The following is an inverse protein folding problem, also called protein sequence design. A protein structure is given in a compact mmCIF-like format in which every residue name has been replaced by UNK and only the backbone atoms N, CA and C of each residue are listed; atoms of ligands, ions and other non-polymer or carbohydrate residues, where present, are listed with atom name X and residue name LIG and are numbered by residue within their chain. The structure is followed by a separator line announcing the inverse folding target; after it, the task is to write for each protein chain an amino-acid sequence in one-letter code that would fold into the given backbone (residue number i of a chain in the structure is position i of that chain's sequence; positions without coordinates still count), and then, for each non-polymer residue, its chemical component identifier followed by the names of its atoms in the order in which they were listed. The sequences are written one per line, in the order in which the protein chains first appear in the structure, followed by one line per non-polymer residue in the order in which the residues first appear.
data_IF_945465166554
#
_entry.id   IF_945465166554
#
_cell.length_a   1.000
_cell.length_b   1.000
_cell.length_c   1.000
_cell.angle_alpha   90.00
_cell.angle_beta   90.00
_cell.angle_gamma   90.00
#
_symmetry.space_group_name_H-M   'P 1'
#
loop_
_entity.id
_entity.type
_entity.pdbx_description
1 polymer ?
#
# COMPACT_ATOMS: atom_id res chain seq x y z
N UNK A 1 -44.57 -18.81 -11.79
CA UNK A 1 -43.74 -17.71 -11.87
C UNK A 1 -42.43 -17.83 -11.24
N UNK A 2 -41.22 -17.85 -11.44
CA UNK A 2 -40.08 -17.59 -10.59
C UNK A 2 -39.23 -16.74 -10.97
N UNK A 3 -39.42 -15.61 -10.48
CA UNK A 3 -39.04 -14.34 -9.92
C UNK A 3 -37.17 -14.98 -10.04
N UNK A 4 -36.18 -14.01 -10.94
CA UNK A 4 -34.77 -14.65 -10.94
C UNK A 4 -34.43 -14.02 -9.91
N UNK A 5 -33.45 -15.00 -9.16
CA UNK A 5 -32.71 -15.13 -8.22
C UNK A 5 -32.48 -13.79 -7.00
N UNK A 6 -31.92 -12.47 -8.22
CA UNK A 6 -31.54 -11.68 -8.03
C UNK A 6 -32.86 -10.46 -7.15
N UNK A 7 -34.21 -10.31 -7.89
CA UNK A 7 -34.93 -9.73 -7.16
C UNK A 7 -35.82 -10.26 -5.82
N UNK A 8 -35.33 -11.34 -5.55
CA UNK A 8 -35.33 -11.90 -4.07
C UNK A 8 -34.37 -11.53 -3.21
N UNK A 9 -33.10 -11.43 -2.81
CA UNK A 9 -32.08 -10.97 -2.44
C UNK A 9 -32.17 -9.24 -2.39
N UNK A 10 -32.38 -8.38 -3.57
CA UNK A 10 -32.91 -7.71 -3.71
C UNK A 10 -33.71 -6.86 -2.67
N UNK A 11 -34.80 -7.93 -2.48
CA UNK A 11 -36.08 -7.21 -1.22
C UNK A 11 -35.46 -7.96 0.21
N UNK A 12 -34.50 -9.30 0.15
CA UNK A 12 -33.81 -9.08 1.45
C UNK A 12 -33.06 -7.93 1.95
N UNK A 13 -32.29 -7.34 1.31
CA UNK A 13 -31.61 -6.42 1.71
C UNK A 13 -32.30 -5.20 1.73
N UNK A 14 -33.09 -5.17 1.28
CA UNK A 14 -33.99 -3.73 1.32
C UNK A 14 -34.50 -3.94 2.53
N UNK A 15 -35.05 -4.89 3.37
CA UNK A 15 -35.63 -4.76 4.81
C UNK A 15 -34.73 -5.21 5.77
N UNK A 16 -33.44 -5.54 5.26
CA UNK A 16 -32.44 -5.47 6.06
C UNK A 16 -31.71 -4.37 6.33
N UNK A 17 -31.71 -3.57 5.38
CA UNK A 17 -31.40 -1.81 5.38
C UNK A 17 -32.70 -0.93 6.38
N UNK A 18 -34.01 -1.04 5.96
CA UNK A 18 -35.20 -1.13 7.27
C UNK A 18 -35.07 -1.24 8.60
N UNK A 19 -34.44 -2.29 8.80
CA UNK A 19 -34.48 -3.02 10.45
C UNK A 19 -33.21 -1.96 10.87
N UNK A 20 -31.92 -1.57 10.25
CA UNK A 20 -30.87 -1.01 11.08
C UNK A 20 -30.66 0.15 10.20
N UNK A 21 -31.53 1.48 10.46
CA UNK A 21 -31.07 2.59 9.56
C UNK A 21 -30.19 3.10 9.70
N UNK A 22 -29.45 2.98 11.27
CA UNK A 22 -28.31 3.78 11.29
C UNK A 22 -27.31 3.27 11.13
N UNK A 23 -26.71 1.91 10.79
CA UNK A 23 -25.39 1.05 10.19
C UNK A 23 -25.62 1.41 8.74
N UNK A 24 -26.37 1.14 8.04
CA UNK A 24 -26.24 1.35 7.30
C UNK A 24 -26.31 2.95 6.18
N UNK A 25 -26.33 3.85 7.44
CA UNK A 25 -26.30 5.00 7.11
C UNK A 25 -24.99 5.63 6.75
N UNK A 26 -24.33 5.00 7.83
CA UNK A 26 -22.88 5.19 8.23
C UNK A 26 -22.25 3.96 7.26
N UNK A 27 -22.65 3.52 7.13
CA UNK A 27 -22.23 2.47 5.85
C UNK A 27 -22.05 3.61 4.01
N UNK A 28 -23.28 4.20 4.18
CA UNK A 28 -23.39 4.92 2.71
C UNK A 28 -22.58 6.10 2.73
N UNK A 29 -22.06 7.28 4.23
CA UNK A 29 -21.30 7.96 4.56
C UNK A 29 -19.98 7.44 4.39
N UNK A 30 -19.67 6.47 4.57
CA UNK A 30 -18.26 5.64 4.29
C UNK A 30 -18.36 5.24 2.66
N UNK A 31 -19.18 5.05 2.03
CA UNK A 31 -19.00 4.59 0.55
C UNK A 31 -18.46 6.03 -0.05
N UNK A 32 -19.48 7.11 0.07
CA UNK A 32 -19.40 8.83 -0.72
C UNK A 32 -17.72 9.14 -0.11
N UNK A 33 -17.37 8.96 1.08
CA UNK A 33 -16.68 9.47 1.15
C UNK A 33 -14.86 8.87 1.54
N UNK A 34 -15.47 7.59 0.76
CA UNK A 34 -14.36 6.18 0.27
C UNK A 34 -14.12 6.54 -1.48
N UNK A 35 -15.52 7.41 -2.01
CA UNK A 35 -15.23 7.74 -3.70
C UNK A 35 -15.28 6.17 -4.28
N UNK A 36 -16.29 5.31 -3.78
CA UNK A 36 -15.84 3.91 -4.44
C UNK A 36 -17.28 4.02 -5.56
N UNK A 37 -17.66 5.16 -5.93
CA UNK A 37 -18.41 5.25 -7.09
C UNK A 37 -20.07 4.10 -7.40
N UNK A 38 -20.41 3.47 -6.09
CA UNK A 38 -21.12 2.39 -5.79
C UNK A 38 -21.97 3.24 -4.95
N UNK A 39 -23.98 2.87 -5.45
CA UNK A 39 -24.25 2.48 -4.51
C UNK A 39 -24.68 1.64 -3.62
N UNK A 40 -25.24 1.92 -2.00
CA UNK A 40 -25.64 1.24 -1.23
C UNK A 40 -25.78 -0.19 -1.32
N UNK A 41 -26.99 -0.01 -2.07
CA UNK A 41 -28.21 -1.12 -2.43
C UNK A 41 -27.04 -2.14 -2.95
N UNK A 42 -26.22 -1.68 -4.36
CA UNK A 42 -25.51 -2.85 -4.94
C UNK A 42 -23.69 -3.46 -4.76
N UNK A 43 -23.58 -2.46 -3.68
CA UNK A 43 -22.58 -2.59 -2.75
C UNK A 43 -23.04 -3.45 -1.51
N UNK A 44 -24.38 -3.44 -0.77
CA UNK A 44 -24.77 -4.64 -0.35
C UNK A 44 -24.75 -5.91 -1.08
N UNK A 45 -25.54 -5.83 -1.78
CA UNK A 45 -26.23 -7.23 -2.68
C UNK A 45 -24.40 -8.13 -3.24
N UNK A 46 -23.40 -7.28 -3.93
CA UNK A 46 -22.05 -7.97 -3.61
C UNK A 46 -21.27 -8.41 -2.72
N UNK A 47 -21.75 -7.79 -1.42
CA UNK A 47 -20.81 -8.23 -0.47
C UNK A 47 -21.42 -9.31 0.21
N UNK A 48 -22.99 -9.48 0.12
CA UNK A 48 -23.73 -11.02 0.16
C UNK A 48 -23.24 -12.29 -0.37
N UNK A 49 -23.63 -11.58 -2.02
CA UNK A 49 -22.68 -12.92 -3.29
C UNK A 49 -21.31 -13.20 -2.89
N UNK A 50 -20.59 -11.96 -2.50
CA UNK A 50 -19.11 -13.14 -2.42
C UNK A 50 -19.25 -13.32 -1.29
N UNK A 51 -20.01 -12.73 -0.16
CA UNK A 51 -19.40 -13.70 1.17
C UNK A 51 -20.29 -14.94 0.79
N UNK A 52 -20.91 -15.17 0.40
CA UNK A 52 -21.76 -16.35 0.28
C UNK A 52 -20.48 -17.16 -0.58
N UNK A 53 -20.40 -17.30 -1.67
CA UNK A 53 -20.06 -17.92 -2.97
C UNK A 53 -18.15 -18.35 -1.71
N UNK A 54 -17.62 -17.18 -1.27
CA UNK A 54 -16.49 -17.56 0.04
C UNK A 54 -17.07 -18.36 0.71
N UNK A 55 -18.20 -18.40 1.37
CA UNK A 55 -18.55 -19.24 2.47
C UNK A 55 -18.26 -20.65 1.68
N UNK A 56 -19.21 -20.79 0.20
CA UNK A 56 -19.46 -21.84 -0.49
C UNK A 56 -18.21 -22.50 -0.65
N UNK A 57 -17.34 -21.93 -1.13
CA UNK A 57 -15.53 -22.63 -1.40
C UNK A 57 -15.29 -23.35 -0.37
N UNK A 58 -15.22 -22.35 0.93
CA UNK A 58 -14.29 -23.10 2.13
C UNK A 58 -15.38 -24.52 2.66
N UNK A 59 -16.42 -24.29 2.78
CA UNK A 59 -17.56 -25.40 2.98
C UNK A 59 -17.11 -26.56 1.69
N UNK A 60 -16.87 -26.13 0.58
CA UNK A 60 -16.51 -27.33 -0.47
C UNK A 60 -15.04 -27.87 -0.30
N UNK A 61 -14.09 -26.75 0.20
CA UNK A 61 -12.59 -27.03 0.19
C UNK A 61 -12.76 -27.77 1.51
N UNK A 62 -13.69 -27.69 3.08
CA UNK A 62 -13.75 -27.98 4.15
C UNK A 62 -14.22 -29.80 4.10
N UNK A 63 -15.15 -29.67 3.03
CA UNK A 63 -15.78 -31.22 2.56
C UNK A 63 -14.55 -31.89 2.18
N UNK A 64 -13.66 -31.58 1.23
CA UNK A 64 -12.67 -31.91 0.62
C UNK A 64 -11.96 -32.65 1.21
N UNK A 65 -11.71 -31.76 2.09
CA UNK A 65 -10.29 -32.15 2.87
C UNK A 65 -10.96 -33.50 3.96
N UNK A 66 -12.17 -32.77 4.71
CA UNK A 66 -12.73 -34.12 5.47
C UNK A 66 -12.96 -35.50 4.76
N UNK A 67 -13.11 -35.45 3.57
CA UNK A 67 -13.60 -36.73 2.93
C UNK A 67 -12.20 -37.77 2.30
N UNK A 68 -11.38 -36.36 1.80
CA UNK A 68 -9.82 -37.02 1.50
C UNK A 68 -8.40 -37.39 2.70
N UNK A 69 -8.60 -36.53 3.64
CA UNK A 69 -8.10 -36.77 4.97
C UNK A 69 -8.20 -38.04 5.17
N UNK A 70 -7.32 -38.77 5.27
CA UNK A 70 -7.26 -40.22 6.01
C UNK A 70 -7.26 -39.59 7.51
N UNK A 71 -8.11 -39.80 8.27
CA UNK A 71 -8.30 -39.75 9.64
C UNK A 71 -7.61 -40.69 10.48
N UNK A 72 -6.37 -40.86 10.66
CA UNK A 72 -6.46 -41.27 12.02
C UNK A 72 -7.07 -42.11 12.16
N UNK A 73 -7.82 -42.92 12.53
CA UNK A 73 -8.55 -44.01 13.67
C UNK A 73 -7.64 -44.19 14.69
N UNK A 74 -8.44 -43.10 15.56
CA UNK A 74 -7.68 -43.03 16.78
C UNK A 74 -8.87 -43.61 17.70
N UNK A 75 -8.13 -44.86 17.89
CA UNK A 75 -8.11 -45.74 18.56
C UNK A 75 -8.06 -45.50 20.05
N UNK A 76 -9.18 -44.75 20.94
CA UNK A 76 -8.84 -44.12 22.23
C UNK A 76 -8.66 -45.91 23.12
N UNK A 77 -7.77 -46.26 23.02
CA UNK A 77 -7.12 -47.73 24.23
C UNK A 77 -7.10 -47.20 25.67
N UNK A 78 -8.71 -47.52 25.84
CA UNK A 78 -9.12 -46.86 27.41
C UNK A 78 -8.50 -48.37 28.30
N UNK A 79 -7.52 -48.65 28.93
CA UNK A 79 -7.03 -49.53 29.61
C UNK A 79 -8.33 -50.10 30.28
N UNK A 80 -8.41 -51.18 29.64
CA UNK A 80 -9.82 -52.30 30.49
C UNK A 80 -10.21 -53.08 31.63
N UNK A 81 -9.64 -52.50 32.84
CA UNK A 81 -9.00 -53.17 33.88
C UNK A 81 -10.29 -54.64 34.43
N UNK A 82 -11.39 -54.55 33.74
CA UNK A 82 -12.41 -54.98 34.18
C UNK A 82 -13.08 -56.30 33.13
N UNK A 83 -11.99 -56.15 31.87
CA UNK A 83 -12.43 -57.19 30.90
C UNK A 83 -13.73 -56.94 30.00
N UNK A 84 -14.73 -55.89 30.27
CA UNK A 84 -15.85 -55.46 30.10
C UNK A 84 -15.98 -54.91 28.23
N UNK A 85 -16.27 -56.09 27.69
CA UNK A 85 -15.99 -55.73 25.90
C UNK A 85 -17.16 -54.67 25.94
N UNK A 86 -16.66 -53.08 26.14
CA UNK A 86 -17.70 -52.22 25.17
C UNK A 86 -17.60 -52.22 23.97
N UNK A 87 -18.76 -52.04 23.34
CA UNK A 87 -18.41 -51.71 21.68
C UNK A 87 -18.02 -51.43 21.43
N UNK A 88 -16.67 -51.47 20.40
CA UNK A 88 -15.85 -50.13 20.02
C UNK A 88 -16.94 -49.38 18.74
N UNK A 89 -17.39 -48.53 19.14
CA UNK A 89 -18.17 -47.40 18.23
C UNK A 89 -17.64 -47.34 16.79
N UNK A 90 -17.78 -48.33 15.88
CA UNK A 90 -17.18 -48.01 14.66
C UNK A 90 -18.61 -47.01 14.16
N UNK A 91 -18.26 -46.04 13.79
CA UNK A 91 -18.77 -45.11 12.99
C UNK A 91 -18.91 -45.84 12.00
N UNK A 92 -20.56 -46.07 11.57
CA UNK A 92 -21.34 -46.71 10.63
C UNK A 92 -20.40 -45.47 9.51
N UNK A 93 -20.22 -45.71 8.38
CA UNK A 93 -20.01 -44.91 7.26
C UNK A 93 -20.87 -43.70 6.89
N UNK A 94 -22.31 -44.05 6.61
CA UNK A 94 -23.59 -42.78 6.73
C UNK A 94 -23.11 -41.41 7.86
N UNK A 95 -22.93 -42.23 8.83
CA UNK A 95 -22.79 -41.40 10.02
C UNK A 95 -21.63 -40.11 9.90
N UNK A 96 -20.47 -40.97 9.51
CA UNK A 96 -19.30 -39.98 8.97
C UNK A 96 -19.84 -38.72 8.11
N UNK A 97 -20.34 -39.60 7.34
CA UNK A 97 -20.92 -38.34 5.82
C UNK A 97 -21.92 -37.20 6.66
N UNK A 98 -22.72 -37.65 7.61
CA UNK A 98 -23.46 -36.99 8.14
C UNK A 98 -22.79 -35.66 9.00
N UNK A 99 -22.00 -36.47 9.45
CA UNK A 99 -21.00 -35.37 10.16
C UNK A 99 -20.18 -34.38 9.57
N UNK A 100 -19.57 -34.80 8.45
CA UNK A 100 -19.13 -34.28 7.29
C UNK A 100 -19.94 -33.17 6.88
N UNK A 101 -20.87 -33.42 6.46
CA UNK A 101 -21.71 -32.70 5.64
C UNK A 101 -22.42 -31.11 6.66
N UNK A 102 -22.43 -31.50 7.88
CA UNK A 102 -23.15 -30.67 9.13
C UNK A 102 -21.64 -29.95 9.51
N UNK A 103 -20.36 -30.70 9.33
CA UNK A 103 -19.25 -29.34 9.75
C UNK A 103 -18.95 -28.66 8.50
N UNK A 104 -19.42 -29.09 7.17
CA UNK A 104 -19.13 -27.95 5.83
C UNK A 104 -20.05 -27.37 6.05
N UNK A 105 -21.37 -27.48 6.74
CA UNK A 105 -22.54 -26.26 6.96
C UNK A 105 -22.14 -25.19 7.51
N UNK A 106 -21.68 -25.75 9.04
CA UNK A 106 -21.07 -24.63 10.16
C UNK A 106 -19.96 -23.84 9.66
N UNK A 107 -19.06 -24.15 9.04
CA UNK A 107 -17.87 -23.42 8.13
C UNK A 107 -18.57 -23.08 7.51
N UNK A 108 -19.40 -23.21 6.28
CA UNK A 108 -20.02 -22.19 5.60
C UNK A 108 -20.86 -21.03 5.86
N UNK A 109 -21.41 -21.12 6.88
CA UNK A 109 -21.92 -20.10 8.33
C UNK A 109 -21.07 -19.61 8.77
N UNK A 110 -19.71 -19.93 9.12
CA UNK A 110 -19.09 -19.07 9.84
C UNK A 110 -18.28 -18.15 9.26
N UNK A 111 -17.82 -18.74 7.78
CA UNK A 111 -16.75 -18.17 6.72
C UNK A 111 -17.63 -17.41 6.30
N UNK A 112 -18.74 -17.10 5.67
CA UNK A 112 -19.53 -16.36 5.05
C UNK A 112 -19.78 -15.18 6.01
N UNK A 113 -20.23 -15.35 7.04
CA UNK A 113 -20.50 -14.73 8.40
C UNK A 113 -19.38 -13.37 8.87
N UNK A 114 -18.16 -13.87 8.39
CA UNK A 114 -16.73 -14.07 8.58
C UNK A 114 -16.58 -12.59 7.55
N UNK A 115 -16.68 -13.24 6.37
CA UNK A 115 -16.58 -12.66 5.15
C UNK A 115 -17.08 -10.86 4.97
N UNK A 116 -19.07 -11.91 5.39
CA UNK A 116 -19.71 -10.41 5.43
C UNK A 116 -19.01 -9.57 6.32
N UNK A 117 -18.91 -9.56 7.37
CA UNK A 117 -18.12 -8.95 8.54
C UNK A 117 -16.91 -8.07 7.90
N UNK A 118 -16.35 -8.87 7.11
CA UNK A 118 -14.97 -7.81 6.61
C UNK A 118 -15.17 -7.17 5.18
N UNK A 119 -16.36 -7.62 4.07
CA UNK A 119 -16.45 -6.83 3.47
C UNK A 119 -17.41 -5.58 3.53
N UNK A 120 -18.44 -5.79 5.15
CA UNK A 120 -19.33 -4.49 5.43
C UNK A 120 -17.55 -3.87 6.24
N UNK A 121 -16.75 -3.93 6.75
CA UNK A 121 -15.92 -3.35 7.42
C UNK A 121 -14.82 -2.20 5.58
N UNK A 122 -14.54 -2.97 5.11
CA UNK A 122 -14.11 -2.63 4.18
C UNK A 122 -14.27 -0.88 3.57
N UNK A 123 -15.20 -0.35 3.27
CA UNK A 123 -15.09 0.88 2.85
C UNK A 123 -14.42 1.61 3.73
N UNK A 124 -14.68 1.40 4.94
CA UNK A 124 -14.06 2.21 5.97
C UNK A 124 -12.44 2.05 6.10
N UNK A 125 -12.03 1.28 6.19
CA UNK A 125 -10.68 0.88 5.78
C UNK A 125 -10.02 1.88 4.56
N UNK A 126 -10.55 2.19 3.39
CA UNK A 126 -10.28 2.74 1.93
C UNK A 126 -10.44 3.90 2.66
N UNK A 127 -11.92 4.53 3.21
CA UNK A 127 -12.02 6.10 3.89
C UNK A 127 -11.29 6.10 4.65
N UNK A 128 -10.30 5.81 5.24
CA UNK A 128 -9.36 5.98 6.65
C UNK A 128 -8.31 6.04 5.88
N UNK A 129 -7.34 5.52 4.77
CA UNK A 129 -6.97 5.24 3.85
C UNK A 129 -6.86 6.96 2.70
N UNK A 130 -7.76 7.12 2.48
CA UNK A 130 -7.90 8.29 1.73
C UNK A 130 -7.57 9.10 2.28
N UNK A 131 -8.44 9.91 3.61
CA UNK A 131 -8.49 10.45 4.83
C UNK A 131 -6.90 10.77 5.09
N UNK A 132 -6.33 10.12 5.24
CA UNK A 132 -4.44 10.25 5.32
C UNK A 132 -4.04 10.39 4.37
N UNK A 133 -3.98 10.03 3.15
CA UNK A 133 -3.35 10.87 1.32
C UNK A 133 -4.04 12.04 1.80
N UNK A 134 -5.26 12.69 1.95
CA UNK A 134 -5.99 13.95 1.88
C UNK A 134 -5.08 14.85 3.25
N UNK A 135 -4.63 14.63 4.63
CA UNK A 135 -4.31 14.72 5.43
C UNK A 135 -2.54 15.60 5.15
N UNK A 136 -2.07 14.52 4.47
CA UNK A 136 -0.80 14.26 4.16
C UNK A 136 -0.41 15.51 2.97
N UNK A 137 -1.09 15.20 2.08
CA UNK A 137 -0.87 16.68 1.18
C UNK A 137 -1.78 17.41 1.16
N UNK A 138 -2.60 17.96 2.36
CA UNK A 138 -3.39 19.17 2.26
C UNK A 138 -2.27 20.51 2.40
N UNK A 139 -1.49 20.29 3.63
CA UNK A 139 -0.38 21.16 3.48
C UNK A 139 0.09 21.68 2.40
N UNK A 140 0.40 20.98 1.61
CA UNK A 140 1.19 21.03 0.00
C UNK A 140 0.29 22.11 -0.83
N UNK A 141 -0.91 21.75 -0.78
CA UNK A 141 -1.98 22.55 -1.13
C UNK A 141 -2.28 23.82 -0.90
N UNK A 142 -2.26 23.90 0.58
CA UNK A 142 -2.58 25.07 1.31
C UNK A 142 -1.77 25.92 0.69
N UNK A 143 -0.13 25.91 1.31
CA UNK A 143 1.50 26.45 0.78
C UNK A 143 0.70 26.96 -1.47
N UNK A 144 0.71 26.03 -1.93
CA UNK A 144 0.18 26.66 -3.56
C UNK A 144 -0.65 27.54 -3.33
N UNK A 145 -2.11 27.14 -2.31
CA UNK A 145 -3.12 28.21 -2.57
C UNK A 145 -2.41 29.71 -2.15
N UNK A 146 -1.78 29.72 -1.06
CA UNK A 146 -1.39 31.01 -0.43
C UNK A 146 -0.20 31.36 -1.49
N UNK A 147 0.59 30.83 -1.93
CA UNK A 147 1.47 31.64 -3.20
C UNK A 147 0.59 32.22 -4.29
N UNK A 148 -0.33 31.09 -4.81
CA UNK A 148 -0.99 31.77 -5.95
C UNK A 148 -1.86 33.04 -5.40
N UNK A 149 -2.78 32.94 -4.44
CA UNK A 149 -3.56 34.01 -4.30
C UNK A 149 -2.12 35.32 -3.63
N UNK A 150 -1.19 35.09 -3.37
CA UNK A 150 -0.12 36.23 -3.21
C UNK A 150 0.47 36.70 -4.38
N UNK A 151 0.13 36.18 -5.57
CA UNK A 151 0.65 36.33 -6.87
C UNK A 151 -1.10 36.88 -7.41
N UNK A 152 -2.01 37.32 -6.89
CA UNK A 152 -3.08 37.64 -6.89
C UNK A 152 -4.21 36.56 -7.79
N UNK A 153 -4.25 35.87 -7.77
CA UNK A 153 -4.64 34.71 -8.39
C UNK A 153 -6.27 34.89 -8.15
N UNK A 154 -7.37 35.10 -9.04
CA UNK A 154 -9.00 34.34 -8.12
C UNK A 154 -8.57 33.02 -7.45
N UNK A 155 -9.54 32.76 -6.87
CA UNK A 155 -9.49 31.76 -5.84
C UNK A 155 -10.20 30.27 -6.63
N UNK A 156 -11.23 30.68 -7.66
CA UNK A 156 -11.53 29.27 -8.85
C UNK A 156 -10.52 29.09 -9.68
N UNK A 157 -9.75 30.27 -9.95
CA UNK A 157 -8.28 29.73 -10.74
C UNK A 157 -6.98 29.00 -9.73
N UNK A 158 -7.30 29.24 -8.42
CA UNK A 158 -6.21 28.32 -7.70
C UNK A 158 -6.56 26.88 -7.15
N UNK A 159 -8.18 26.82 -7.25
CA UNK A 159 -8.49 25.34 -7.20
C UNK A 159 -9.06 24.43 -8.13
N UNK A 160 -8.91 25.40 -9.47
CA UNK A 160 -8.69 24.74 -11.16
C UNK A 160 -7.15 24.24 -11.01
N UNK A 161 -6.19 24.57 -10.83
CA UNK A 161 -4.78 24.59 -10.99
C UNK A 161 -4.37 23.58 -9.70
N UNK A 162 -5.14 23.81 -8.58
CA UNK A 162 -4.78 21.92 -7.66
C UNK A 162 -5.59 20.82 -8.17
N UNK A 163 -6.38 21.15 -9.12
CA UNK A 163 -7.72 20.22 -9.26
C UNK A 163 -6.52 19.38 -11.05
N UNK A 164 -5.96 20.12 -11.27
CA UNK A 164 -5.43 19.50 -13.13
C UNK A 164 -3.68 19.27 -12.42
N UNK A 165 -4.03 19.12 -11.19
CA UNK A 165 -2.25 18.96 -10.92
C UNK A 165 -2.09 17.64 -9.65
N UNK A 166 -2.78 16.47 -10.04
CA UNK A 166 -3.48 15.13 -9.20
C UNK A 166 -2.06 14.56 -9.13
N UNK A 167 -0.82 14.76 -10.17
CA UNK A 167 0.35 14.20 -9.75
C UNK A 167 1.09 14.62 -8.64
N UNK A 168 0.54 15.91 -8.28
CA UNK A 168 1.34 16.61 -6.82
C UNK A 168 0.76 16.79 -5.99
N UNK A 169 -0.56 16.90 -5.62
CA UNK A 169 -1.41 17.49 -4.73
C UNK A 169 -2.23 16.23 -4.54
N UNK A 170 -2.20 15.13 -4.96
CA UNK A 170 -2.70 13.70 -5.33
C UNK A 170 -4.54 13.55 -4.70
N UNK A 171 -4.69 13.09 -3.68
CA UNK A 171 -5.69 12.59 -3.01
C UNK A 171 -6.45 14.36 -2.92
N UNK A 172 -5.79 15.50 -2.91
CA UNK A 172 -6.34 16.31 -2.49
C UNK A 172 -6.51 17.54 -3.56
N UNK A 173 -5.60 17.34 -4.67
CA UNK A 173 -6.48 17.83 -6.21
C UNK A 173 -7.80 17.07 -6.23
N UNK A 174 -8.00 15.67 -5.91
CA UNK A 174 -9.44 14.88 -6.56
C UNK A 174 -10.47 15.71 -5.61
N UNK A 175 -10.20 16.06 -4.14
CA UNK A 175 -11.12 17.03 -3.15
C UNK A 175 -11.92 18.04 -4.08
N UNK A 176 -10.66 18.70 -4.26
CA UNK A 176 -10.75 20.13 -4.99
C UNK A 176 -11.27 20.30 -6.76
N UNK A 177 -11.52 19.40 -7.07
CA UNK A 177 -11.47 18.46 -8.47
C UNK A 177 -13.40 18.60 -8.12
N UNK A 178 -13.68 18.33 -6.84
CA UNK A 178 -15.15 18.12 -6.48
C UNK A 178 -15.79 19.20 -6.44
N UNK A 179 -15.43 20.36 -5.62
CA UNK A 179 -15.62 22.05 -5.93
C UNK A 179 -15.80 22.31 -7.54
N UNK A 180 -13.90 22.39 -8.22
CA UNK A 180 -14.02 23.05 -9.73
C UNK A 180 -15.38 22.28 -10.09
N UNK A 181 -15.75 20.50 -10.40
CA UNK A 181 -16.72 19.87 -11.44
C UNK A 181 -18.17 20.91 -10.76
N UNK A 182 -18.34 21.07 -9.31
CA UNK A 182 -19.70 21.47 -9.00
C UNK A 182 -20.01 22.64 -9.41
N UNK A 183 -18.97 23.21 -9.76
CA UNK A 183 -19.05 25.25 -9.72
C UNK A 183 -19.35 24.85 -11.49
N UNK A 184 -18.49 24.54 -12.45
CA UNK A 184 -17.85 24.28 -13.75
C UNK A 184 -18.80 23.95 -14.52
N UNK A 185 -19.73 22.45 -13.79
CA UNK A 185 -20.35 21.69 -14.43
C UNK A 185 -22.30 21.56 -14.22
N UNK A 186 -22.32 21.86 -12.37
CA UNK A 186 -23.55 21.77 -11.99
C UNK A 186 -24.07 23.13 -11.12
N UNK A 187 -22.94 24.40 -11.84
CA UNK A 187 -23.60 25.43 -11.80
C UNK A 187 -23.49 25.82 -10.41
N UNK A 188 -23.53 25.85 -9.61
CA UNK A 188 -23.07 25.52 -7.68
C UNK A 188 -22.61 26.80 -7.81
N UNK A 189 -22.81 28.01 -6.82
CA UNK A 189 -21.72 28.77 -6.30
C UNK A 189 -20.63 28.42 -5.59
N UNK A 190 -19.98 29.16 -5.67
CA UNK A 190 -18.32 28.80 -4.65
C UNK A 190 -18.51 27.89 -3.62
N UNK A 191 -19.26 28.99 -2.82
CA UNK A 191 -19.54 28.73 -1.16
C UNK A 191 -20.62 27.43 -0.87
N UNK A 192 -21.56 27.25 -1.89
CA UNK A 192 -22.24 25.73 -1.91
C UNK A 192 -21.67 24.95 -1.87
N UNK A 193 -20.62 24.86 -3.29
CA UNK A 193 -19.92 23.84 -3.70
C UNK A 193 -18.31 23.47 -2.55
N UNK A 194 -18.18 24.51 -1.83
CA UNK A 194 -17.26 24.51 -0.51
C UNK A 194 -18.00 23.71 1.05
N UNK A 195 -19.19 23.97 1.21
CA UNK A 195 -20.04 23.33 1.72
C UNK A 195 -20.51 21.70 1.34
N UNK A 196 -20.70 21.65 0.21
CA UNK A 196 -20.74 20.55 -0.57
C UNK A 196 -19.54 19.59 -0.53
N UNK A 197 -18.05 20.10 -0.11
CA UNK A 197 -17.04 19.68 0.32
C UNK A 197 -17.19 19.25 1.33
N UNK A 198 -17.45 20.01 2.32
CA UNK A 198 -17.20 19.85 3.46
C UNK A 198 -18.04 18.73 4.12
N UNK A 199 -19.08 18.42 3.91
CA UNK A 199 -20.04 17.31 4.03
C UNK A 199 -19.62 15.75 3.42
N UNK A 200 -19.06 15.76 2.22
CA UNK A 200 -18.77 14.97 1.54
C UNK A 200 -17.07 13.95 2.01
N UNK A 201 -16.07 15.17 2.41
CA UNK A 201 -14.26 14.63 2.66
C UNK A 201 -14.56 13.95 3.93
N UNK A 202 -14.03 12.79 3.69
CA UNK A 202 -13.55 11.62 5.03
C UNK A 202 -12.57 12.96 6.21
N UNK A 203 -11.81 13.50 5.30
CA UNK A 203 -10.83 13.94 6.31
C UNK A 203 -11.22 15.46 7.32
N UNK A 204 -11.09 15.26 8.66
CA UNK A 204 -11.48 16.48 9.58
C UNK A 204 -10.55 17.60 9.43
N UNK A 205 -9.24 17.66 9.01
CA UNK A 205 -8.46 18.73 8.89
C UNK A 205 -8.83 19.55 7.69
N UNK A 206 -9.18 18.21 6.02
CA UNK A 206 -9.57 19.61 5.28
C UNK A 206 -11.40 20.09 5.49
N UNK A 207 -12.29 19.88 6.35
CA UNK A 207 -13.58 19.53 6.79
C UNK A 207 -13.32 21.13 7.39
N UNK A 208 -12.40 20.97 8.21
CA UNK A 208 -11.92 22.30 9.04
C UNK A 208 -11.62 23.33 8.48
N UNK A 209 -10.54 23.14 7.55
CA UNK A 209 -10.29 24.15 6.78
C UNK A 209 -11.35 24.99 5.68
N UNK A 210 -12.12 24.22 5.49
CA UNK A 210 -12.55 24.33 4.05
C UNK A 210 -13.69 25.42 5.18
N UNK A 211 -14.54 25.04 5.85
CA UNK A 211 -15.18 25.35 7.35
C UNK A 211 -14.98 27.11 7.17
N UNK A 212 -13.39 27.09 7.49
CA UNK A 212 -13.10 28.47 8.15
C UNK A 212 -12.59 29.33 6.40
N UNK A 213 -12.02 28.72 5.97
CA UNK A 213 -12.49 29.48 4.57
C UNK A 213 -13.72 29.91 3.91
N UNK A 214 -14.61 29.28 4.02
CA UNK A 214 -16.18 29.94 3.91
C UNK A 214 -16.35 31.15 4.69
N UNK A 215 -16.00 31.01 6.27
CA UNK A 215 -16.17 32.09 6.93
C UNK A 215 -15.19 33.14 6.64
N UNK A 216 -14.08 32.84 6.64
CA UNK A 216 -13.65 34.03 5.25
C UNK A 216 -13.66 34.56 4.68
N UNK A 217 -14.51 34.21 3.36
CA UNK A 217 -14.99 34.33 2.12
C UNK A 217 -16.51 35.06 2.27
N UNK A 218 -16.98 34.44 2.97
CA UNK A 218 -18.88 35.21 3.77
C UNK A 218 -18.54 36.50 4.66
N UNK A 219 -17.58 36.36 5.29
CA UNK A 219 -17.13 37.74 6.27
C UNK A 219 -16.36 38.87 5.39
N UNK A 220 -16.12 38.82 4.30
CA UNK A 220 -14.97 39.03 3.33
C UNK A 220 -13.75 39.49 4.10
N UNK A 221 -12.80 38.64 5.05
CA UNK A 221 -12.06 38.86 6.06
C UNK A 221 -10.85 38.84 4.71
N UNK A 222 -9.51 39.10 5.36
CA UNK A 222 -8.17 38.83 4.48
C UNK A 222 -8.52 37.53 4.49
N UNK A 223 -8.48 36.70 3.20
CA UNK A 223 -7.81 35.50 2.90
C UNK A 223 -6.51 35.56 2.72
N UNK A 224 -5.64 36.57 2.24
CA UNK A 224 -4.33 36.14 2.33
C UNK A 224 -3.58 35.78 3.34
N UNK A 225 -3.87 36.63 4.61
CA UNK A 225 -3.60 36.36 5.88
C UNK A 225 -4.26 35.08 6.54
N UNK A 226 -5.54 35.28 6.06
CA UNK A 226 -5.91 33.79 6.35
C UNK A 226 -4.89 32.50 6.07
N UNK A 227 -4.92 32.53 4.91
CA UNK A 227 -3.56 31.56 4.17
C UNK A 227 -2.32 31.24 4.80
N UNK A 228 -2.04 32.65 5.00
CA UNK A 228 -0.57 32.34 5.47
C UNK A 228 -0.76 32.06 6.91
N UNK A 229 -1.23 31.98 7.79
CA UNK A 229 -1.64 31.95 9.24
C UNK A 229 -1.70 30.03 9.23
N UNK A 230 -2.85 29.76 8.22
CA UNK A 230 -2.83 28.77 8.11
C UNK A 230 -1.54 27.55 7.70
N UNK A 231 -0.65 27.97 6.62
CA UNK A 231 0.17 27.56 6.23
C UNK A 231 1.20 27.17 7.24
N UNK A 232 1.88 28.09 8.41
CA UNK A 232 2.56 28.36 9.18
C UNK A 232 1.89 27.05 10.20
N UNK A 233 0.44 27.17 10.65
CA UNK A 233 0.23 25.73 11.45
C UNK A 233 0.36 24.83 11.57
N UNK A 234 -0.01 24.15 9.99
CA UNK A 234 -0.01 23.07 9.09
C UNK A 234 1.74 22.69 8.81
N UNK A 235 2.54 23.55 8.94
CA UNK A 235 3.84 23.46 9.05
C UNK A 235 4.52 22.79 10.14
N UNK A 236 3.94 23.67 11.50
CA UNK A 236 4.37 23.12 13.09
C UNK A 236 3.70 21.97 13.00
N UNK A 237 2.68 21.37 12.79
CA UNK A 237 2.20 20.15 12.54
C UNK A 237 2.81 19.71 12.38
N UNK A 238 2.90 19.65 11.22
CA UNK A 238 4.09 18.50 10.38
C UNK A 238 5.39 18.29 10.86
N UNK A 239 6.14 19.17 11.66
CA UNK A 239 7.56 19.18 12.37
C UNK A 239 6.83 18.96 13.59
N UNK A 240 5.96 18.39 13.99
CA UNK A 240 5.58 17.83 15.33
C UNK A 240 5.26 16.37 14.89
N UNK A 241 4.59 16.00 13.81
CA UNK A 241 4.23 14.77 14.07
C UNK A 241 5.66 14.15 12.89
N UNK A 242 6.50 14.47 12.66
CA UNK A 242 7.79 13.97 12.27
C UNK A 242 8.71 13.83 13.20
N UNK A 243 8.67 14.96 14.20
CA UNK A 243 9.19 14.12 15.58
C UNK A 243 8.65 13.28 16.74
N UNK A 244 7.56 13.27 16.73
CA UNK A 244 6.82 12.10 17.13
C UNK A 244 6.95 11.19 16.43
N UNK A 245 7.04 10.48 14.68
CA UNK A 245 7.82 9.59 13.97
C UNK A 245 9.16 9.19 14.03
N UNK A 246 10.10 10.29 14.36
CA UNK A 246 11.45 10.16 14.98
C UNK A 246 11.57 9.39 16.38
N UNK A 247 10.77 10.10 17.67
CA UNK A 247 10.73 9.78 18.62
C UNK A 247 10.67 7.95 18.55
N UNK A 248 9.16 7.72 17.83
CA UNK A 248 8.68 6.40 17.73
C UNK A 248 10.00 5.39 17.16
N UNK A 249 10.45 6.03 16.35
CA UNK A 249 11.56 4.81 15.50
C UNK A 249 13.06 4.81 16.44
N UNK A 250 13.14 5.80 17.33
CA UNK A 250 13.85 5.38 18.38
C UNK A 250 13.58 4.48 19.33
N UNK A 251 12.28 4.75 19.72
CA UNK A 251 11.91 3.21 20.84
C UNK A 251 12.17 1.99 20.40
N UNK A 252 11.44 2.03 19.06
CA UNK A 252 11.51 0.52 18.16
C UNK A 252 13.30 0.13 17.85
N UNK A 253 14.05 1.08 17.71
CA UNK A 253 15.84 0.89 17.60
C UNK A 253 15.94 0.77 19.07
N UNK A 254 15.87 1.10 19.73
CA UNK A 254 16.20 0.96 21.08
C UNK A 254 15.89 -1.15 22.14
N UNK A 255 14.18 -1.24 21.27
CA UNK A 255 13.18 -2.51 21.47
C UNK A 255 14.35 -3.27 20.60
N UNK A 256 14.84 -2.95 19.60
CA UNK A 256 15.61 -3.72 18.60
C UNK A 256 16.84 -4.34 19.35
N UNK A 257 17.44 -3.81 19.09
CA UNK A 257 19.02 -3.80 20.23
C UNK A 257 18.83 -4.47 21.36
N UNK A 258 17.91 -3.87 22.25
CA UNK A 258 17.77 -5.07 23.50
C UNK A 258 17.38 -5.93 23.56
N UNK A 259 16.28 -6.59 22.57
CA UNK A 259 15.07 -7.87 22.16
C UNK A 259 16.17 -9.16 20.99
N UNK A 260 16.51 -8.25 20.46
CA UNK A 260 17.20 -8.81 19.04
C UNK A 260 18.74 -8.82 19.18
N UNK A 261 19.44 -8.24 19.59
CA UNK A 261 20.63 -7.94 19.65
C UNK A 261 21.08 -8.43 20.56
N UNK A 262 21.03 -7.94 22.19
CA UNK A 262 21.63 -7.84 23.14
C UNK A 262 21.24 -9.35 23.53
N UNK A 263 19.70 -9.44 23.91
CA UNK A 263 19.37 -10.81 24.83
C UNK A 263 20.23 -12.05 23.51
N UNK A 264 19.61 -12.37 22.62
CA UNK A 264 20.50 -13.05 21.95
C UNK A 264 21.67 -13.42 22.37
N UNK A 265 22.90 -12.24 22.06
CA UNK A 265 23.92 -12.62 22.03
C UNK A 265 24.01 -13.21 23.58
N UNK A 266 23.44 -12.21 24.89
CA UNK A 266 24.11 -12.71 26.20
C UNK A 266 23.74 -14.13 26.22
N UNK A 267 22.71 -14.81 25.94
CA UNK A 267 22.47 -16.41 25.98
C UNK A 267 23.42 -16.98 24.35
N UNK A 268 23.59 -16.68 23.66
CA UNK A 268 25.07 -17.13 22.37
C UNK A 268 26.23 -17.32 23.59
N UNK A 269 26.23 -15.55 24.24
CA UNK A 269 28.00 -16.49 24.96
C UNK A 269 27.76 -17.11 26.06
N UNK A 270 26.53 -17.25 26.94
CA UNK A 270 26.24 -18.62 28.14
C UNK A 270 26.28 -19.45 27.47
N UNK A 271 25.79 -20.15 26.01
CA UNK A 271 25.90 -21.09 25.63
C UNK A 271 27.48 -21.86 24.64
N UNK A 272 27.94 -21.05 24.81
CA UNK A 272 29.07 -21.16 24.17
C UNK A 272 30.49 -21.31 25.11
N UNK A 273 29.76 -20.74 26.32
CA UNK A 273 30.48 -20.88 27.95
C UNK A 273 30.42 -22.26 28.44
N UNK A 274 29.12 -22.87 28.73
CA UNK A 274 28.82 -23.81 29.03
C UNK A 274 29.23 -24.70 27.95
N UNK A 275 29.59 -24.19 26.59
CA UNK A 275 29.97 -25.19 25.53
C UNK A 275 31.31 -26.20 25.72
N UNK A 276 32.21 -25.09 26.28
CA UNK A 276 33.35 -25.68 27.11
C UNK A 276 33.42 -26.65 28.34
N UNK A 277 32.92 -26.71 28.97
CA UNK A 277 32.64 -27.66 29.94
C UNK A 277 31.80 -28.72 29.76
N UNK A 278 31.63 -29.04 28.42
CA UNK A 278 30.83 -30.82 28.32
C UNK A 278 30.17 -30.80 26.89
N UNK A 279 29.35 -30.10 26.46
CA UNK A 279 28.79 -30.16 25.48
C UNK A 279 28.29 -28.69 24.99
N UNK A 280 28.53 -28.37 23.81
CA UNK A 280 28.21 -27.14 23.20
C UNK A 280 26.31 -27.58 22.24
N UNK A 281 25.37 -27.34 23.08
CA UNK A 281 23.90 -27.30 22.16
C UNK A 281 24.13 -26.66 20.79
N UNK A 282 24.86 -27.20 19.95
CA UNK A 282 24.38 -26.84 18.62
C UNK A 282 23.58 -26.63 17.71
N UNK A 283 22.71 -27.60 18.12
CA UNK A 283 21.63 -27.35 17.59
C UNK A 283 20.59 -26.34 18.03
N UNK A 284 20.57 -25.78 19.71
CA UNK A 284 19.97 -25.13 19.80
C UNK A 284 20.65 -23.43 19.70
N UNK A 285 21.57 -23.70 19.16
CA UNK A 285 23.00 -22.32 19.00
C UNK A 285 22.22 -21.78 17.94
N UNK A 286 22.54 -23.27 16.88
CA UNK A 286 22.40 -22.71 15.09
C UNK A 286 20.53 -22.25 15.41
N UNK A 287 19.58 -22.89 15.71
CA UNK A 287 18.09 -22.50 15.89
C UNK A 287 18.21 -20.80 16.38
N UNK A 288 18.60 -20.64 17.07
CA UNK A 288 18.84 -18.86 17.49
C UNK A 288 19.47 -18.01 16.38
N UNK A 289 20.77 -18.46 15.76
CA UNK A 289 21.22 -17.55 14.80
C UNK A 289 20.57 -17.48 13.89
N UNK A 290 20.26 -19.07 13.03
CA UNK A 290 19.87 -19.07 11.79
C UNK A 290 18.07 -18.76 11.42
N UNK A 291 17.38 -19.70 12.66
CA UNK A 291 15.84 -19.13 12.62
C UNK A 291 15.94 -17.96 13.39
N UNK A 292 15.99 -17.95 14.62
CA UNK A 292 15.20 -17.02 15.50
C UNK A 292 15.83 -15.21 15.25
N UNK A 293 16.96 -14.97 14.86
CA UNK A 293 17.40 -13.60 14.58
C UNK A 293 17.09 -13.09 13.07
N UNK A 294 16.70 -14.18 11.84
CA UNK A 294 16.00 -13.49 10.85
C UNK A 294 14.90 -13.40 10.70
N UNK A 295 14.35 -14.52 11.23
CA UNK A 295 12.44 -14.28 11.90
C UNK A 295 12.67 -13.19 12.07
N UNK A 296 13.10 -12.50 13.50
CA UNK A 296 12.39 -11.46 14.10
C UNK A 296 13.12 -10.31 13.74
N UNK A 297 14.18 -10.13 12.79
CA UNK A 297 14.78 -8.95 12.08
C UNK A 297 13.91 -8.95 10.83
N UNK A 298 13.27 -9.89 10.33
CA UNK A 298 12.08 -9.60 9.29
C UNK A 298 10.72 -8.78 9.67
N UNK A 299 10.52 -9.92 11.25
CA UNK A 299 9.40 -9.41 11.94
C UNK A 299 9.73 -7.57 12.25
N UNK A 300 10.66 -7.69 12.51
CA UNK A 300 10.60 -6.10 13.09
C UNK A 300 11.07 -4.79 11.33
N UNK A 301 11.35 -5.25 10.43
CA UNK A 301 11.20 -4.71 9.37
C UNK A 301 10.24 -4.34 9.11
N UNK A 302 8.95 -5.26 8.95
CA UNK A 302 7.83 -5.52 8.68
C UNK A 302 6.79 -4.42 10.05
N UNK A 303 7.27 -4.52 11.02
CA UNK A 303 6.66 -3.21 11.87
C UNK A 303 6.96 -2.38 11.71
N UNK A 304 8.65 -1.99 11.21
CA UNK A 304 8.96 -0.55 11.15
C UNK A 304 8.24 -0.43 9.13
N UNK A 305 7.91 -1.18 8.47
CA UNK A 305 7.29 -0.77 7.24
C UNK A 305 5.75 -0.37 7.70
N UNK A 306 5.17 -0.99 8.54
CA UNK A 306 3.43 -0.96 9.06
C UNK A 306 3.54 0.30 9.71
N UNK A 307 4.43 0.90 10.41
CA UNK A 307 4.51 2.68 11.52
C UNK A 307 5.10 3.73 10.21
N UNK A 308 5.67 3.29 9.50
CA UNK A 308 6.43 4.22 8.50
C UNK A 308 5.36 4.43 7.93
N UNK A 309 5.34 6.48 7.72
CA UNK A 309 4.50 7.41 6.70
C UNK A 309 5.17 7.13 5.75
N UNK A 310 4.21 6.27 4.60
CA UNK A 310 5.07 6.09 3.59
C UNK A 310 4.09 7.46 2.66
N UNK A 311 4.96 8.68 2.72
CA UNK A 311 4.66 9.70 1.42
C UNK A 311 5.18 9.21 0.27
N UNK A 312 3.59 9.03 -0.04
CA UNK A 312 3.79 8.92 -1.53
C UNK A 312 4.98 9.94 -2.51
N UNK A 313 5.62 8.91 -2.75
CA UNK A 313 6.68 9.59 -3.84
C UNK A 313 5.55 10.57 -4.72
N UNK A 314 6.44 11.58 -5.16
CA UNK A 314 6.10 12.11 -5.89
C UNK A 314 6.01 11.75 -7.19
N UNK A 315 5.41 11.12 -7.82
CA UNK A 315 5.62 10.79 -9.45
C UNK A 315 5.85 11.71 -10.25
N UNK A 316 7.06 11.67 -10.71
CA UNK A 316 7.22 12.41 -11.40
C UNK A 316 6.53 12.37 -12.70
N UNK A 317 5.32 12.66 -12.65
CA UNK A 317 4.62 13.25 -13.99
C UNK A 317 5.32 13.84 -15.04
N UNK A 318 5.66 13.37 -16.62
CA UNK A 318 6.27 14.30 -17.38
C UNK A 318 5.04 14.62 -18.35
N UNK A 319 3.73 15.21 -18.26
CA UNK A 319 2.95 15.48 -19.08
C UNK A 319 3.48 16.36 -20.12
N UNK A 320 3.17 15.53 -21.58
CA UNK A 320 3.41 16.30 -22.56
C UNK A 320 2.07 17.55 -22.88
N UNK A 321 2.15 18.60 -22.04
CA UNK A 321 1.25 19.56 -22.64
C UNK A 321 1.92 20.29 -23.78
N UNK A 322 1.01 19.84 -24.89
CA UNK A 322 1.12 20.60 -26.28
C UNK A 322 0.33 22.30 -25.56
N UNK A 323 1.64 23.07 -25.36
CA UNK A 323 1.63 24.53 -25.28
C UNK A 323 0.62 25.10 -26.59
N UNK A 324 -1.10 25.12 -26.26
CA UNK A 324 -1.44 25.86 -27.28
C UNK A 324 -1.68 27.47 -27.20
N UNK A 325 -0.92 27.94 -27.00
CA UNK A 325 -0.21 29.58 -26.89
C UNK A 325 -0.45 30.42 -28.12
N UNK A 326 -0.21 29.34 -28.83
CA UNK A 326 -0.74 29.94 -30.53
C UNK A 326 -1.51 29.18 -31.35
N UNK A 327 -2.87 28.98 -30.61
CA UNK A 327 -4.29 28.01 -30.90
C UNK A 327 -4.59 29.32 -33.08
N UNK A 328 -4.50 30.11 -32.60
CA UNK A 328 -4.96 31.06 -33.92
C UNK A 328 -3.57 30.95 -34.91
N UNK A 329 -2.54 30.11 -34.70
CA UNK A 329 -1.89 30.10 -35.84
C UNK A 329 -2.12 28.90 -36.69
N UNK A 330 -2.91 29.90 -37.88
CA UNK A 330 -2.87 28.41 -38.87
C UNK A 330 -1.78 27.31 -39.34
N UNK A 331 -1.78 26.29 -38.93
CA UNK A 331 -0.97 25.10 -38.97
C UNK A 331 -1.28 24.17 -40.48
N UNK A 332 -0.58 25.16 -41.83
CA UNK A 332 -0.48 24.64 -43.18
C UNK A 332 0.35 23.21 -42.96
N UNK A 333 0.02 22.01 -43.46
CA UNK A 333 1.01 20.83 -44.09
C UNK A 333 1.19 21.15 -45.25
N UNK A 334 2.63 21.75 -45.02
CA UNK A 334 3.55 21.71 -46.71
C UNK A 334 3.82 20.43 -47.37
N UNK A 335 3.35 20.23 -48.41
CA UNK A 335 2.97 19.12 -49.31
C UNK A 335 4.57 19.13 -49.86
N UNK A 336 5.55 18.44 -49.37
CA UNK A 336 7.21 18.13 -49.68
C UNK A 336 8.50 18.42 -48.46
N UNK A 337 7.69 18.48 -47.29
CA UNK A 337 8.78 18.21 -46.02
C UNK A 337 8.88 16.73 -45.47
N UNK A 338 7.82 16.11 -46.25
CA UNK A 338 7.68 14.24 -45.72
C UNK A 338 9.71 14.01 -45.55
N UNK A 339 10.73 14.64 -46.44
CA UNK A 339 12.02 13.60 -46.26
C UNK A 339 12.48 14.33 -45.30
N UNK A 340 12.18 15.82 -44.79
CA UNK A 340 12.49 16.68 -43.22
C UNK A 340 12.35 16.15 -42.18
N UNK A 341 11.12 15.80 -42.53
CA UNK A 341 10.05 14.83 -41.42
C UNK A 341 10.77 13.58 -40.95
N UNK A 342 11.11 13.03 -42.18
CA UNK A 342 11.30 11.32 -42.07
C UNK A 342 13.14 11.44 -41.26
N UNK A 343 14.36 12.29 -41.81
CA UNK A 343 14.99 12.96 -41.33
C UNK A 343 15.12 13.29 -39.70
N UNK A 344 13.71 14.24 -39.42
CA UNK A 344 14.10 14.36 -37.71
C UNK A 344 13.67 13.41 -36.98
N UNK A 345 12.50 12.24 -37.68
CA UNK A 345 12.15 11.17 -36.94
C UNK A 345 13.38 10.09 -36.76
N UNK A 346 14.19 10.11 -37.50
CA UNK A 346 15.56 9.44 -37.88
C UNK A 346 16.49 10.13 -36.71
N UNK A 347 16.64 11.36 -36.47
CA UNK A 347 17.44 12.13 -35.67
C UNK A 347 17.39 11.64 -34.53
N UNK A 348 15.98 11.98 -34.23
CA UNK A 348 15.16 11.78 -32.65
C UNK A 348 15.24 10.13 -32.28
N UNK A 349 14.92 9.66 -32.93
CA UNK A 349 15.48 7.38 -33.03
C UNK A 349 16.61 7.38 -32.77
N UNK A 350 17.77 7.94 -33.59
CA UNK A 350 19.07 7.97 -33.15
C UNK A 350 19.66 8.78 -31.74
N UNK A 351 18.66 9.72 -31.62
CA UNK A 351 19.29 11.27 -30.17
C UNK A 351 19.43 10.44 -28.65
N UNK A 352 18.61 9.05 -29.04
CA UNK A 352 18.26 8.36 -27.60
C UNK A 352 19.25 7.60 -27.15
N UNK A 353 19.74 6.65 -28.42
CA UNK A 353 20.66 5.40 -28.89
C UNK A 353 22.57 6.45 -28.53
N UNK A 354 22.76 7.65 -29.08
CA UNK A 354 24.01 8.45 -28.99
C UNK A 354 23.88 9.48 -28.11
N UNK A 355 22.90 9.47 -27.23
CA UNK A 355 22.97 9.67 -26.01
C UNK A 355 23.58 8.84 -24.80
N UNK A 356 22.92 7.78 -24.54
CA UNK A 356 23.01 6.77 -24.24
C UNK A 356 24.60 6.25 -23.96
N UNK A 357 24.98 6.03 -25.37
CA UNK A 357 26.10 5.92 -25.52
C UNK A 357 27.49 6.50 -25.10
N UNK A 358 27.04 7.83 -25.26
CA UNK A 358 27.55 9.04 -25.04
C UNK A 358 28.40 9.32 -23.55
N UNK A 359 27.13 8.87 -22.56
CA UNK A 359 27.04 9.29 -21.26
C UNK A 359 26.46 7.94 -20.58
N UNK A 360 26.87 6.39 -20.65
CA UNK A 360 25.87 5.58 -20.16
C UNK A 360 25.64 5.38 -18.84
N UNK A 361 26.30 5.95 -18.02
CA UNK A 361 26.17 6.23 -16.97
C UNK A 361 25.07 7.26 -16.48
N UNK A 362 24.81 8.38 -17.02
CA UNK A 362 23.88 9.15 -16.77
C UNK A 362 22.40 8.63 -16.87
N UNK A 363 21.81 7.29 -17.81
CA UNK A 363 21.10 6.75 -17.79
C UNK A 363 20.41 5.94 -16.49
N UNK A 364 21.85 5.70 -16.10
CA UNK A 364 21.70 4.57 -14.62
C UNK A 364 21.50 6.04 -13.43
N UNK A 365 22.31 6.75 -13.56
CA UNK A 365 21.89 7.82 -12.59
C UNK A 365 20.54 8.77 -12.50
N UNK A 366 19.86 8.70 -13.29
CA UNK A 366 18.47 9.26 -13.77
C UNK A 366 17.44 8.27 -12.96
N UNK A 367 17.37 7.06 -13.46
CA UNK A 367 16.63 5.99 -12.95
C UNK A 367 17.45 4.93 -12.00
N UNK A 368 17.87 4.82 -11.11
CA UNK A 368 18.50 4.11 -10.09
C UNK A 368 18.44 2.54 -10.48
N UNK A 369 16.78 2.14 -10.39
CA UNK A 369 15.88 1.10 -10.55
C UNK A 369 16.94 -0.04 -11.95
N UNK A 370 17.07 0.89 -13.03
CA UNK A 370 17.43 0.31 -14.25
C UNK A 370 18.92 -0.77 -13.91
N UNK A 371 19.73 0.01 -12.91
CA UNK A 371 20.59 -1.23 -12.30
C UNK A 371 20.54 -2.73 -12.40
N UNK A 372 19.50 -2.86 -11.59
CA UNK A 372 18.36 -4.45 -11.57
C UNK A 372 19.12 -4.96 -13.21
N UNK A 373 18.44 -4.28 -13.87
CA UNK A 373 18.47 -4.98 -15.53
C UNK A 373 19.81 -5.13 -15.86
N UNK A 374 20.93 -4.78 -15.26
CA UNK A 374 22.05 -5.24 -15.01
C UNK A 374 22.67 -6.48 -14.02
N UNK A 375 22.56 -5.54 -12.62
CA UNK A 375 23.05 -6.41 -11.11
C UNK A 375 22.50 -8.25 -11.44
N UNK A 376 20.96 -7.66 -11.45
CA UNK A 376 20.57 -9.16 -11.48
C UNK A 376 20.88 -10.03 -11.96
N UNK A 377 21.16 -10.33 -13.30
CA UNK A 377 21.43 -10.81 -14.37
C UNK A 377 22.77 -11.62 -14.06
N UNK A 378 23.92 -10.34 -14.21
CA UNK A 378 25.13 -10.47 -13.38
C UNK A 378 25.38 -11.82 -12.15
N UNK A 379 24.82 -11.27 -11.42
CA UNK A 379 24.70 -12.30 -10.12
C UNK A 379 24.08 -13.40 -10.17
N UNK A 380 23.22 -13.60 -10.92
CA UNK A 380 22.38 -14.65 -11.17
C UNK A 380 23.81 -15.98 -12.03
N UNK A 381 24.10 -15.36 -13.34
CA UNK A 381 25.38 -15.57 -13.61
C UNK A 381 26.46 -15.95 -12.73
N UNK A 382 26.94 -15.12 -11.69
CA UNK A 382 27.39 -15.49 -10.97
C UNK A 382 27.51 -16.99 -9.99
N UNK A 383 26.00 -16.79 -9.70
CA UNK A 383 25.29 -18.21 -8.60
C UNK A 383 25.63 -19.30 -9.44
N UNK A 384 25.39 -19.19 -11.18
CA UNK A 384 25.18 -20.33 -11.67
C UNK A 384 26.62 -20.81 -11.44
N UNK A 385 27.56 -20.26 -11.94
CA UNK A 385 28.95 -20.69 -12.12
C UNK A 385 29.70 -21.03 -10.90
N UNK A 386 29.27 -19.83 -9.77
CA UNK A 386 29.39 -21.19 -8.13
C UNK A 386 29.57 -22.48 -8.09
N UNK A 387 28.05 -22.44 -8.30
CA UNK A 387 27.19 -24.03 -8.12
C UNK A 387 27.68 -24.74 -8.95
N UNK A 388 28.24 -24.43 -10.90
CA UNK A 388 28.72 -25.49 -11.30
C UNK A 388 30.34 -25.46 -10.87
N UNK A 389 31.29 -24.88 -10.30
CA UNK A 389 32.34 -24.64 -9.90
C UNK A 389 32.45 -25.29 -8.44
N UNK A 390 31.32 -25.35 -7.72
CA UNK A 390 31.37 -26.44 -6.22
C UNK A 390 31.24 -27.69 -6.41
N UNK A 391 32.27 -28.40 -5.58
CA UNK A 391 31.96 -29.99 -5.51
C UNK A 391 31.29 -30.46 -5.00
N UNK A 392 30.20 -31.54 -5.40
CA UNK A 392 29.15 -31.79 -4.67
C UNK A 392 30.26 -32.99 -3.72
N UNK A 393 29.79 -32.37 -2.18
CA UNK A 393 29.96 -32.67 -0.84
C UNK A 393 28.57 -33.32 -0.32
N UNK A 394 29.55 -34.60 0.48
CA UNK A 394 28.82 -35.93 0.89
C UNK A 394 27.92 -35.02 2.37
N UNK A 395 28.35 -33.98 3.04
CA UNK A 395 28.02 -33.36 3.79
C UNK A 395 27.51 -32.44 3.72
N UNK A 396 25.97 -32.28 3.71
CA UNK A 396 24.62 -31.53 4.10
C UNK A 396 25.02 -30.11 4.21
N UNK A 397 25.98 -29.83 5.76
CA UNK A 397 26.26 -28.69 6.55
C UNK A 397 27.23 -28.10 5.07
N UNK A 398 28.72 -28.77 5.29
CA UNK A 398 29.68 -27.85 4.56
C UNK A 398 28.93 -27.71 3.18
N UNK A 399 28.06 -28.00 2.48
CA UNK A 399 27.34 -27.48 1.24
C UNK A 399 26.67 -26.53 1.49
N UNK A 400 25.99 -26.39 2.71
CA UNK A 400 24.68 -24.89 2.69
C UNK A 400 25.89 -23.62 3.22
N UNK A 401 27.08 -23.86 3.82
CA UNK A 401 28.05 -23.29 4.34
C UNK A 401 29.02 -22.45 3.02
N UNK A 402 29.34 -23.28 2.50
CA UNK A 402 30.22 -22.50 0.93
C UNK A 402 28.95 -22.13 -0.06
N UNK A 403 27.98 -22.32 -0.22
CA UNK A 403 26.68 -21.92 -1.16
C UNK A 403 26.83 -20.87 -0.11
N UNK A 404 26.25 -20.28 0.75
CA UNK A 404 25.59 -19.46 1.52
C UNK A 404 27.01 -17.99 1.36
N UNK A 405 28.01 -18.27 1.31
CA UNK A 405 28.97 -17.08 1.20
C UNK A 405 28.78 -16.98 -0.34
N UNK A 406 28.67 -17.77 -1.14
CA UNK A 406 28.36 -17.38 -2.62
C UNK A 406 27.34 -16.53 -2.81
N UNK A 407 26.02 -16.73 -2.61
CA UNK A 407 24.58 -16.31 -1.89
C UNK A 407 24.77 -14.94 -1.82
N UNK A 408 25.57 -14.29 -0.45
CA UNK A 408 25.70 -13.56 -0.09
C UNK A 408 26.96 -12.09 -0.96
N UNK A 409 27.90 -12.60 -1.86
CA UNK A 409 28.60 -12.35 -2.55
C UNK A 409 27.66 -11.63 -3.88
N UNK A 410 26.60 -12.92 -4.09
CA UNK A 410 25.82 -12.45 -5.32
C UNK A 410 24.86 -11.42 -4.62
N UNK A 411 23.77 -11.40 -3.61
CA UNK A 411 23.63 -10.49 -2.95
C UNK A 411 24.46 -8.86 -3.01
N UNK A 412 25.24 -8.80 -2.78
CA UNK A 412 26.31 -7.52 -2.93
C UNK A 412 26.30 -7.19 -4.27
N UNK A 413 26.97 -8.05 -5.29
CA UNK A 413 26.76 -7.71 -6.73
C UNK A 413 25.49 -6.61 -6.89
N UNK A 414 24.04 -7.63 -6.49
CA UNK A 414 23.09 -6.32 -6.78
C UNK A 414 23.25 -5.34 -6.25
N UNK A 415 23.61 -5.06 -4.82
CA UNK A 415 23.02 -4.03 -4.07
C UNK A 415 24.09 -2.93 -3.74
N UNK A 416 25.49 -3.26 -3.73
CA UNK A 416 26.28 -2.35 -3.82
C UNK A 416 26.27 -0.89 -5.03
N UNK A 417 25.87 -1.65 -6.30
CA UNK A 417 25.93 -0.74 -7.33
C UNK A 417 24.80 0.13 -7.22
N UNK A 418 23.42 -1.11 -7.21
CA UNK A 418 22.36 0.33 -6.86
C UNK A 418 22.06 1.34 -5.72
N UNK A 419 23.05 0.63 -4.35
CA UNK A 419 23.57 2.08 -3.51
C UNK A 419 23.93 3.30 -4.31
N UNK A 420 24.88 2.89 -4.73
CA UNK A 420 25.69 3.95 -5.20
C UNK A 420 25.05 4.70 -6.18
N UNK A 421 24.33 4.14 -6.78
CA UNK A 421 23.68 5.33 -8.33
C UNK A 421 22.09 6.02 -7.41
N UNK A 422 21.60 5.35 -6.58
CA UNK A 422 20.32 5.38 -5.53
C UNK A 422 21.02 7.18 -4.47
N UNK A 423 22.50 6.69 -3.93
CA UNK A 423 22.79 8.08 -3.25
C UNK A 423 23.02 8.96 -4.18
N UNK A 424 23.67 8.66 -5.50
CA UNK A 424 24.50 9.66 -6.69
C UNK A 424 22.97 10.70 -7.21
N UNK A 425 22.03 10.36 -6.87
CA UNK A 425 20.65 10.32 -7.48
C UNK A 425 20.26 11.93 -6.37
N UNK A 426 20.07 10.91 -5.42
CA UNK A 426 19.52 11.46 -4.32
C UNK A 426 20.24 12.85 -3.63
N UNK A 427 21.71 12.66 -4.35
CA UNK A 427 22.88 14.15 -3.54
C UNK A 427 22.27 14.80 -4.71
N UNK A 428 21.87 14.62 -6.07
CA UNK A 428 21.51 15.99 -7.01
C UNK A 428 19.99 16.04 -6.86
N UNK A 429 19.09 15.46 -6.22
CA UNK A 429 18.05 15.94 -6.37
C UNK A 429 17.61 16.63 -4.46
N UNK A 430 18.50 16.67 -4.09
CA UNK A 430 18.34 17.53 -2.93
C UNK A 430 19.22 18.50 -3.12
N UNK A 431 20.13 18.30 -3.67
CA UNK A 431 20.76 19.80 -4.42
C UNK A 431 19.93 20.44 -5.44
N UNK A 432 19.31 20.34 -5.59
CA UNK A 432 17.84 20.90 -6.70
C UNK A 432 16.77 21.52 -5.85
N UNK A 433 16.75 20.88 -4.68
CA UNK A 433 15.38 21.14 -3.63
C UNK A 433 16.11 22.06 -3.20
N UNK A 434 17.58 22.32 -2.64
CA UNK A 434 18.29 23.09 -1.77
C UNK A 434 18.24 24.71 -2.69
N UNK A 435 18.07 24.53 -3.69
CA UNK A 435 18.00 25.38 -5.16
C UNK A 435 16.96 26.70 -5.29
N UNK A 436 15.83 25.54 -4.78
CA UNK A 436 14.55 26.26 -4.89
C UNK A 436 14.35 27.46 -3.79
N UNK A 437 14.15 28.43 -4.23
CA UNK A 437 13.96 29.74 -2.97
C UNK A 437 12.75 29.02 -1.94
N UNK A 438 13.14 29.38 -0.59
CA UNK A 438 12.00 29.00 0.43
C UNK A 438 10.70 29.81 0.55
N UNK A 439 10.33 30.69 -0.72
CA UNK A 439 9.12 30.73 -1.14
C UNK A 439 8.01 30.07 -2.31
N UNK A 440 8.35 28.68 -2.52
CA UNK A 440 8.15 27.74 -3.32
C UNK A 440 7.95 26.34 -2.10
N UNK A 441 8.75 26.70 -1.27
CA UNK A 441 9.12 25.17 -0.14
C UNK A 441 7.74 25.16 1.04
#
# INVERSE_FOLDING_TARGET
MILPACTRIRRLVRRLVERDPIRYRSLHEDLVAANLGVTLDRYLLKTFLVSGLFGAFWALLAFLTLRFAVLPQVSIRVYNVFAIRLPAFMLVDPAVGVLQVVASAVIFIVTAYVGSVFFLQYPSLVKKNRETRINLLLHHAVAYMYAMRQGGAEMMAVFRAISGNSGVYGEAAHEFRRVVRDTDYFGYDQITALRHLQETTPSEKLRDFIQDLVSVVESGGDMLAFLDARVRTYQEEARFEQKTFLSTLQLAAEAYVTLFVAGPLFIIIVMVVMGFMGSTPILQLSVIIYLLVPVGSLFFILFLDAISIKTEGIERYTEARWLTEFDDVRVEERAGDEPLVRQLQYYDRVRNLRAFLRNPLRAFLVEPNRTFYVTVPVALAYVLLAFLATPAYTDVEVLIDVLDDHLVVALLIVLVPFGIFHWSWQKTVMGLEAAIPEFLN
#
